data_IF_529480949410
#
_entry.id   IF_529480949410
#
_cell.length_a   1.000
_cell.length_b   1.000
_cell.length_c   1.000
_cell.angle_alpha   90.00
_cell.angle_beta   90.00
_cell.angle_gamma   90.00
#
_symmetry.space_group_name_H-M   'P 1'
#
loop_
_entity.id
_entity.type
_entity.pdbx_description
1 polymer ?
#
# COMPACT_ATOMS: atom_id res chain seq x y z
N UNK A 1 11.82 -0.66 -9.69
CA UNK A 1 10.55 0.08 -10.02
C UNK A 1 9.40 0.42 -8.39
N UNK A 2 8.67 1.52 -8.01
CA UNK A 2 7.68 1.57 -6.65
C UNK A 2 6.36 1.85 -6.96
N UNK A 3 6.08 1.63 -7.08
CA UNK A 3 3.89 1.58 -6.86
C UNK A 3 3.25 2.15 -5.81
N UNK A 4 2.78 2.93 -5.49
CA UNK A 4 1.76 3.42 -4.70
C UNK A 4 0.58 2.77 -5.12
N UNK A 5 -0.67 1.93 -4.24
CA UNK A 5 -2.13 1.86 -4.88
C UNK A 5 -2.84 2.63 -3.50
N UNK A 6 -3.31 3.52 -3.62
CA UNK A 6 -4.24 4.20 -3.05
C UNK A 6 -5.32 3.87 -3.26
N UNK A 7 -5.90 3.16 -1.68
CA UNK A 7 -7.49 2.14 -1.98
C UNK A 7 -8.24 3.12 -0.74
N UNK A 8 -9.41 2.99 -1.45
CA UNK A 8 -10.42 3.41 -0.50
C UNK A 8 -11.58 2.57 -0.80
N UNK A 9 -12.53 2.59 0.42
CA UNK A 9 -13.64 1.60 0.86
C UNK A 9 -14.69 2.14 1.07
N UNK A 10 -15.86 1.56 0.32
CA UNK A 10 -17.43 2.81 0.70
C UNK A 10 -17.78 2.79 1.71
N UNK A 11 -17.30 2.59 2.60
CA UNK A 11 -17.84 2.33 4.16
C UNK A 11 -19.05 1.18 4.39
N UNK A 12 -19.36 0.32 3.72
CA UNK A 12 -20.22 -0.80 3.91
C UNK A 12 -19.54 -2.46 3.73
N UNK A 13 -18.47 -2.41 3.64
CA UNK A 13 -17.72 -3.68 2.88
C UNK A 13 -16.84 -4.56 4.35
N UNK A 14 -16.98 -3.47 5.41
CA UNK A 14 -16.29 -4.33 6.41
C UNK A 14 -16.43 -5.73 7.00
N UNK A 15 -17.34 -5.81 7.30
CA UNK A 15 -17.95 -7.63 7.10
C UNK A 15 -17.14 -8.22 6.16
N UNK A 16 -17.23 -7.97 5.12
CA UNK A 16 -16.73 -8.58 3.60
C UNK A 16 -15.50 -8.40 4.11
N UNK A 17 -14.45 -7.30 4.37
CA UNK A 17 -13.23 -7.28 4.58
C UNK A 17 -12.46 -8.39 5.23
N UNK A 18 -13.79 -8.13 6.63
CA UNK A 18 -12.61 -8.83 7.91
C UNK A 18 -13.41 -10.93 7.73
N UNK A 19 -14.18 -11.06 6.81
CA UNK A 19 -14.67 -12.67 6.33
C UNK A 19 -13.29 -12.67 5.15
N UNK A 20 -13.03 -11.87 4.73
CA UNK A 20 -12.02 -12.36 3.67
C UNK A 20 -10.46 -11.44 4.22
N UNK A 21 -9.98 -11.42 5.34
CA UNK A 21 -8.79 -10.93 5.65
C UNK A 21 -7.44 -12.01 5.23
N UNK A 22 -8.25 -13.33 5.65
CA UNK A 22 -7.06 -14.24 6.25
C UNK A 22 -6.53 -14.65 4.58
N UNK A 23 -7.82 -14.72 3.66
CA UNK A 23 -7.03 -14.62 2.15
C UNK A 23 -6.17 -13.95 1.93
N UNK A 24 -6.37 -12.54 2.15
CA UNK A 24 -5.79 -11.34 1.54
C UNK A 24 -4.64 -11.30 2.57
N UNK A 25 -4.66 -11.77 3.58
CA UNK A 25 -3.05 -11.54 4.15
C UNK A 25 -1.98 -13.27 3.61
N UNK A 26 -2.82 -14.23 3.44
CA UNK A 26 -1.96 -15.27 2.97
C UNK A 26 -1.25 -14.86 1.39
N UNK A 27 -2.22 -14.20 0.89
CA UNK A 27 -1.78 -13.34 -0.65
C UNK A 27 -0.49 -12.54 -0.31
N UNK A 28 -0.97 -11.56 0.78
CA UNK A 28 0.56 -10.53 0.73
C UNK A 28 1.61 -11.26 1.26
N UNK A 29 1.58 -12.37 2.32
CA UNK A 29 2.85 -12.76 2.49
C UNK A 29 3.47 -13.64 1.23
N UNK A 30 2.09 -14.63 -0.11
CA UNK A 30 3.26 -14.96 -0.83
C UNK A 30 3.38 -13.90 -1.82
N UNK A 31 3.39 -12.57 -1.89
CA UNK A 31 4.33 -11.89 -2.65
C UNK A 31 5.06 -10.79 -1.90
N UNK A 32 5.47 -11.41 -0.35
CA UNK A 32 6.15 -9.89 0.34
C UNK A 32 7.30 -9.81 -0.04
N UNK A 33 7.91 -10.50 -0.71
CA UNK A 33 9.35 -9.59 -1.45
C UNK A 33 9.13 -8.96 -2.23
N UNK A 34 7.60 -8.95 -3.00
CA UNK A 34 7.57 -7.72 -3.91
C UNK A 34 6.70 -6.57 -3.12
N UNK A 35 6.71 -6.27 -1.38
CA UNK A 35 5.59 -5.69 -0.58
C UNK A 35 7.08 -4.29 -0.18
N UNK A 36 6.58 -3.10 -0.63
CA UNK A 36 8.01 -1.85 0.14
C UNK A 36 7.32 -1.96 1.51
N UNK A 37 5.65 -1.68 1.53
CA UNK A 37 5.16 -1.17 2.65
C UNK A 37 3.27 -2.12 2.42
N UNK A 38 2.51 -1.82 3.06
CA UNK A 38 1.08 -2.00 2.97
C UNK A 38 0.65 -1.72 4.59
N UNK A 39 -0.70 -1.35 4.74
CA UNK A 39 -1.25 -1.07 5.36
C UNK A 39 -3.42 -0.94 5.88
N UNK A 40 -3.72 -1.32 6.41
CA UNK A 40 -5.06 -0.56 6.48
C UNK A 40 -5.31 0.77 6.55
N UNK A 41 -6.34 1.69 6.11
CA UNK A 41 -6.32 2.96 7.14
C UNK A 41 -7.53 3.25 7.49
N UNK A 42 -7.24 3.39 9.03
CA UNK A 42 -8.44 3.34 10.06
C UNK A 42 -9.31 4.50 9.60
N UNK A 43 -10.66 4.20 10.27
CA UNK A 43 -11.37 5.33 10.14
C UNK A 43 -11.55 6.81 11.12
N UNK A 44 -10.99 6.41 12.18
CA UNK A 44 -10.71 7.38 13.18
C UNK A 44 -9.06 7.38 13.61
N UNK A 45 -8.71 8.39 14.57
CA UNK A 45 -7.36 8.41 14.92
C UNK A 45 -7.11 7.24 16.50
N UNK A 46 -8.23 7.39 17.16
CA UNK A 46 -8.61 6.97 18.40
C UNK A 46 -8.37 5.45 18.50
N UNK A 47 -9.38 4.72 17.47
CA UNK A 47 -9.16 3.16 17.58
C UNK A 47 -8.65 3.35 15.71
N UNK A 48 -7.80 2.53 16.08
CA UNK A 48 -6.31 1.54 14.86
C UNK A 48 -6.59 0.39 14.36
N UNK A 49 -7.84 -0.61 15.29
CA UNK A 49 -7.39 -1.49 15.40
C UNK A 49 -9.07 -1.99 14.34
N UNK A 50 -9.92 -1.42 14.71
CA UNK A 50 -11.49 -1.40 14.05
C UNK A 50 -11.80 -0.67 13.30
N UNK A 51 -12.75 -0.85 12.16
CA UNK A 51 -13.27 0.06 11.24
C UNK A 51 -11.62 1.08 10.15
N UNK A 52 -12.18 0.32 8.74
CA UNK A 52 -11.06 1.38 7.82
C UNK A 52 -12.29 1.88 6.55
N UNK A 53 -11.37 2.46 6.19
CA UNK A 53 -11.91 3.78 5.23
C UNK A 53 -10.73 3.21 3.89
N UNK A 54 -9.85 2.55 3.97
CA UNK A 54 -9.12 2.14 2.98
C UNK A 54 -8.07 1.30 2.86
N UNK A 55 -6.80 1.09 2.24
CA UNK A 55 -5.65 0.54 2.28
C UNK A 55 -4.46 1.59 1.35
N UNK A 56 -3.20 1.14 2.08
CA UNK A 56 -2.52 1.84 0.98
C UNK A 56 -1.20 0.64 1.02
N UNK A 57 -0.68 0.00 -0.39
CA UNK A 57 -0.02 -0.85 -0.89
C UNK A 57 0.73 -0.50 -1.48
N UNK A 58 2.19 -0.66 -1.46
CA UNK A 58 3.61 -0.24 -2.45
C UNK A 58 4.10 -1.61 -2.79
N UNK A 59 4.49 -1.84 -4.03
CA UNK A 59 5.33 -2.99 -4.40
C UNK A 59 6.06 -2.36 -5.57
N UNK A 60 6.71 -2.80 -5.24
CA UNK A 60 8.49 -2.81 -6.15
C UNK A 60 8.17 -4.01 -7.30
N UNK A 61 8.54 -3.48 -8.52
CA UNK A 61 8.47 -3.99 -9.32
C UNK A 61 9.33 -3.27 -10.93
N UNK A 62 9.42 -4.24 -11.92
CA UNK A 62 10.31 -3.64 -13.07
C UNK A 62 9.40 -2.81 -14.05
N UNK A 63 8.09 -3.41 -13.81
CA UNK A 63 7.28 -2.22 -14.82
C UNK A 63 6.18 -2.09 -13.88
N UNK A 64 4.95 -1.22 -14.42
CA UNK A 64 3.88 -0.49 -13.72
C UNK A 64 2.61 -1.91 -14.23
N UNK A 65 3.04 -2.71 -15.07
CA UNK A 65 2.21 -3.58 -15.49
C UNK A 65 2.28 -4.97 -14.87
N UNK A 66 3.16 -5.12 -14.11
CA UNK A 66 3.92 -6.27 -12.98
C UNK A 66 2.80 -5.69 -11.54
N UNK A 67 3.43 -4.35 -11.65
CA UNK A 67 2.66 -3.87 -10.24
C UNK A 67 1.47 -3.86 -10.37
N UNK A 68 0.60 -3.45 -11.15
CA UNK A 68 -0.91 -4.09 -11.72
C UNK A 68 -1.03 -5.70 -10.88
N UNK A 69 -0.57 -6.22 -11.81
CA UNK A 69 -0.84 -7.75 -11.61
C UNK A 69 -0.54 -8.12 -10.20
N UNK A 70 0.40 -7.52 -9.62
CA UNK A 70 0.05 -8.09 -7.99
C UNK A 70 -0.85 -7.62 -7.58
N UNK A 71 -1.32 -5.88 -7.73
CA UNK A 71 -2.49 -5.80 -6.94
C UNK A 71 -3.59 -6.56 -7.35
N UNK A 72 -4.02 -6.91 -8.69
CA UNK A 72 -4.83 -7.68 -9.44
C UNK A 72 -5.02 -9.04 -8.49
N UNK A 73 -4.08 -9.68 -8.31
CA UNK A 73 -4.06 -10.71 -7.93
C UNK A 73 -4.55 -10.87 -5.86
N UNK A 74 -4.64 -10.05 -5.68
CA UNK A 74 -5.30 -9.95 -4.28
C UNK A 74 -6.81 -10.25 -3.80
N UNK A 75 -6.80 -10.62 -3.08
CA UNK A 75 -8.62 -11.35 -2.65
C UNK A 75 -9.46 -9.81 -2.33
N UNK A 76 -9.05 -8.91 -1.98
CA UNK A 76 -9.89 -7.52 -2.00
C UNK A 76 -9.79 -7.13 -3.06
N UNK A 77 -9.20 -7.53 -4.56
CA UNK A 77 -9.31 -6.55 -5.49
C UNK A 77 -10.66 -7.67 -6.15
N UNK A 78 -10.25 -8.94 -6.15
CA UNK A 78 -10.92 -9.56 -7.12
C UNK A 78 -12.26 -9.54 -5.97
N UNK A 79 -12.86 -9.92 -5.14
CA UNK A 79 -14.16 -9.48 -4.64
C UNK A 79 -14.67 -7.65 -3.82
N UNK A 80 -13.89 -6.81 -5.03
CA UNK A 80 -14.63 -5.40 -5.08
C UNK A 80 -14.49 -4.96 -3.26
N UNK A 81 -13.84 -4.65 -2.38
CA UNK A 81 -13.36 -4.48 -0.83
C UNK A 81 -13.30 -2.89 -1.48
N UNK A 82 -12.35 -2.44 -2.73
CA UNK A 82 -11.71 -1.02 -2.39
C UNK A 82 -12.82 -0.41 -3.72
N UNK A 83 -13.68 0.29 -3.40
CA UNK A 83 -14.65 1.00 -4.50
C UNK A 83 -13.53 1.73 -5.32
N UNK A 84 -12.64 2.52 -5.22
CA UNK A 84 -11.84 3.71 -5.54
C UNK A 84 -10.33 3.14 -5.22
N UNK A 85 -9.50 3.12 -6.40
CA UNK A 85 -8.10 3.09 -6.30
C UNK A 85 -7.21 3.80 -7.53
N UNK A 86 -6.10 4.51 -7.02
CA UNK A 86 -5.67 5.37 -7.40
C UNK A 86 -3.77 5.09 -7.57
N UNK A 87 -3.06 4.90 -8.78
CA UNK A 87 -2.16 4.22 -8.95
C UNK A 87 -0.78 4.92 -9.37
N UNK A 88 0.14 5.32 -8.31
CA UNK A 88 0.92 6.10 -8.71
C UNK A 88 2.33 5.79 -8.73
N UNK A 89 3.22 5.71 -9.45
CA UNK A 89 4.54 5.87 -9.53
C UNK A 89 5.16 6.43 -7.61
N UNK A 90 6.13 5.59 -7.01
CA UNK A 90 6.59 6.58 -6.22
C UNK A 90 7.79 6.22 -5.87
N UNK A 91 8.45 6.80 -4.91
CA UNK A 91 10.24 7.26 -4.67
C UNK A 91 9.83 7.57 -3.03
N UNK A 92 10.03 6.56 -2.67
CA UNK A 92 10.20 6.79 -1.25
C UNK A 92 11.94 7.64 -1.40
N UNK A 93 11.18 8.70 -0.10
CA UNK A 93 12.93 9.84 0.01
C UNK A 93 13.43 10.24 1.54
N UNK A 94 12.40 9.71 2.13
CA UNK A 94 12.63 9.69 3.68
C UNK A 94 11.33 8.62 5.02
N UNK A 95 11.86 8.71 5.72
CA UNK A 95 10.64 7.98 6.74
C UNK A 95 11.88 6.97 7.64
N UNK A 96 11.38 6.39 9.16
CA UNK A 96 12.01 5.56 9.83
C UNK A 96 12.03 4.43 9.13
N UNK A 97 10.80 4.02 8.06
CA UNK A 97 10.76 2.61 7.48
C UNK A 97 11.66 2.70 6.16
N UNK A 98 12.29 3.85 5.87
CA UNK A 98 12.98 3.24 4.97
C UNK A 98 14.56 4.30 5.80
N UNK A 99 15.10 4.52 6.86
CA UNK A 99 15.99 4.00 7.54
C UNK A 99 16.36 5.53 7.67
N UNK A 100 15.84 7.03 7.51
CA UNK A 100 16.29 8.14 7.50
C UNK A 100 15.79 8.95 6.20
N UNK A 101 16.76 9.68 5.40
CA UNK A 101 16.76 10.09 3.77
C UNK A 101 17.40 9.68 3.24
N UNK A 102 17.38 10.07 1.80
CA UNK A 102 18.12 9.54 0.76
C UNK A 102 18.68 10.88 0.49
N UNK A 103 18.92 12.05 1.02
CA UNK A 103 19.47 13.76 0.67
C UNK A 103 20.27 14.24 1.77
N UNK A 104 21.07 15.26 1.17
CA UNK A 104 21.63 15.95 2.37
C UNK A 104 21.67 17.14 1.36
N UNK A 105 21.54 18.72 2.21
CA UNK A 105 21.66 19.46 1.80
C UNK A 105 23.12 20.08 2.40
N UNK A 106 24.15 20.45 1.45
CA UNK A 106 25.53 20.88 1.17
C UNK A 106 25.51 22.36 0.63
N UNK A 107 26.12 23.64 0.79
CA UNK A 107 26.02 24.65 0.33
C UNK A 107 25.21 25.39 -0.39
N UNK A 108 23.92 24.85 0.21
CA UNK A 108 22.54 25.18 -0.46
C UNK A 108 22.30 24.48 -1.45
N UNK A 109 22.97 23.41 -1.80
CA UNK A 109 22.03 22.57 -3.03
C UNK A 109 21.83 21.35 -2.56
N UNK A 110 20.78 20.40 -3.00
CA UNK A 110 20.27 19.11 -2.81
C UNK A 110 20.89 18.15 -3.42
N UNK A 111 22.00 17.32 -2.54
CA UNK A 111 22.22 15.66 -3.10
C UNK A 111 21.81 14.76 -2.48
N UNK A 112 21.28 14.25 -3.51
CA UNK A 112 20.79 12.69 -3.82
C UNK A 112 21.83 11.36 -3.40
N UNK A 113 21.35 10.72 -2.53
CA UNK A 113 21.79 9.37 -2.54
C UNK A 113 20.96 8.15 -3.02
#
# INVERSE_FOLDING_TARGET
>A
MKFAFICVDDGNQEKKRSDLLVEHLEYIESVLDKVVIAGACPLNDEELTEGYQGSILVYESDTRKEAMSLFEGDPYVKNNIWKEVKILPWKPVAGKLVGGKTWEIKDGKILRT
#
